data_IF_825804201227
#
_entry.id   IF_825804201227
#
_cell.length_a   1.000
_cell.length_b   1.000
_cell.length_c   1.000
_cell.angle_alpha   90.00
_cell.angle_beta   90.00
_cell.angle_gamma   90.00
#
_symmetry.space_group_name_H-M   'P 1'
#
loop_
_entity.id
_entity.type
_entity.pdbx_description
1 polymer ?
#
# COMPACT_ATOMS: atom_id res chain seq x y z
N UNK A 1 -14.27 -3.28 -57.40
CA UNK A 1 -13.96 -3.57 -55.90
C UNK A 1 -14.22 -5.12 -55.61
N UNK A 2 -12.93 -5.11 -54.88
CA UNK A 2 -12.76 -6.47 -54.43
C UNK A 2 -13.61 -7.06 -53.31
N UNK A 3 -14.03 -8.67 -52.70
CA UNK A 3 -14.64 -8.79 -51.83
C UNK A 3 -13.19 -9.03 -50.76
N UNK A 4 -14.40 -8.18 -49.45
CA UNK A 4 -12.65 -7.95 -47.93
C UNK A 4 -12.88 -9.52 -46.99
N UNK A 5 -11.75 -9.49 -47.13
CA UNK A 5 -11.00 -10.97 -46.54
C UNK A 5 -11.75 -10.84 -44.75
N UNK A 6 -12.55 -11.63 -44.76
CA UNK A 6 -13.08 -11.78 -43.16
C UNK A 6 -11.64 -12.60 -42.46
N UNK A 7 -10.91 -11.82 -41.53
CA UNK A 7 -10.52 -12.42 -40.87
C UNK A 7 -11.31 -13.23 -39.63
N UNK A 8 -11.20 -14.66 -39.97
CA UNK A 8 -11.41 -15.59 -38.51
C UNK A 8 -10.96 -15.60 -37.35
N UNK A 9 -11.43 -14.92 -36.13
CA UNK A 9 -10.81 -14.82 -34.70
C UNK A 9 -11.15 -15.90 -34.34
N UNK A 10 -10.25 -16.86 -34.07
CA UNK A 10 -10.34 -18.24 -33.49
C UNK A 10 -10.61 -18.00 -31.73
N UNK A 11 -12.05 -18.80 -31.99
CA UNK A 11 -13.00 -19.07 -30.54
C UNK A 11 -11.99 -19.76 -29.66
N UNK A 12 -11.55 -19.20 -28.56
CA UNK A 12 -10.70 -20.05 -27.86
C UNK A 12 -11.78 -21.28 -27.37
N UNK A 13 -11.77 -22.50 -27.24
CA UNK A 13 -12.57 -24.11 -27.29
C UNK A 13 -12.40 -23.92 -25.35
N UNK A 14 -13.55 -23.35 -24.88
CA UNK A 14 -13.71 -23.81 -22.99
C UNK A 14 -13.59 -25.48 -22.98
N UNK A 15 -12.73 -25.64 -22.36
CA UNK A 15 -12.62 -27.13 -21.51
C UNK A 15 -13.84 -26.79 -20.43
N UNK A 16 -14.58 -27.73 -20.91
CA UNK A 16 -15.66 -28.29 -19.83
C UNK A 16 -15.12 -29.10 -18.77
N UNK A 17 -14.99 -28.33 -17.70
CA UNK A 17 -14.52 -28.74 -16.19
C UNK A 17 -15.52 -30.04 -16.06
N UNK A 18 -15.15 -31.27 -15.41
CA UNK A 18 -16.02 -32.52 -15.26
C UNK A 18 -16.73 -32.09 -13.92
N UNK A 19 -17.59 -30.88 -13.69
CA UNK A 19 -18.17 -31.08 -12.58
C UNK A 19 -19.15 -31.81 -12.70
N UNK A 20 -18.57 -32.47 -11.13
CA UNK A 20 -19.66 -33.65 -10.31
C UNK A 20 -21.09 -33.24 -10.09
N UNK A 21 -21.98 -33.66 -10.68
CA UNK A 21 -23.31 -33.72 -10.52
C UNK A 21 -24.07 -33.40 -9.28
N UNK A 22 -23.23 -33.43 -8.22
CA UNK A 22 -23.41 -33.88 -6.88
C UNK A 22 -23.10 -32.19 -6.09
N UNK A 23 -22.55 -31.30 -6.90
CA UNK A 23 -22.32 -30.39 -6.48
C UNK A 23 -22.78 -28.72 -7.61
N UNK A 24 -23.55 -28.27 -7.39
CA UNK A 24 -24.18 -27.12 -8.13
C UNK A 24 -23.30 -26.01 -7.47
N UNK A 25 -23.13 -25.32 -8.35
CA UNK A 25 -22.19 -23.44 -7.66
C UNK A 25 -23.28 -22.56 -7.21
N UNK A 26 -23.68 -22.52 -6.34
CA UNK A 26 -24.39 -21.61 -5.08
C UNK A 26 -23.61 -20.35 -5.16
N UNK A 27 -23.83 -19.48 -5.97
CA UNK A 27 -23.76 -18.13 -6.29
C UNK A 27 -24.51 -17.22 -5.11
N UNK A 28 -23.87 -16.64 -4.11
CA UNK A 28 -24.33 -15.98 -3.03
C UNK A 28 -24.66 -14.33 -3.60
N UNK A 29 -26.07 -13.65 -3.59
CA UNK A 29 -25.61 -12.29 -3.66
C UNK A 29 -25.66 -11.81 -2.20
N UNK A 30 -24.28 -10.78 -2.28
CA UNK A 30 -24.32 -9.94 -1.66
C UNK A 30 -24.46 -8.42 -1.55
N UNK A 31 -25.52 -8.20 -2.58
CA UNK A 31 -26.40 -6.90 -2.38
C UNK A 31 -26.85 -6.49 -1.43
N UNK A 32 -27.41 -5.06 -1.28
CA UNK A 32 -27.71 -4.46 -0.53
C UNK A 32 -28.54 -5.23 0.50
N UNK A 33 -29.85 -5.67 0.29
CA UNK A 33 -30.47 -6.70 0.46
C UNK A 33 -30.51 -7.94 0.35
N UNK A 34 -29.54 -8.73 0.27
CA UNK A 34 -29.18 -9.92 0.10
C UNK A 34 -28.54 -10.97 1.01
N UNK A 35 -27.70 -11.67 1.00
CA UNK A 35 -27.20 -12.22 1.87
C UNK A 35 -25.93 -11.43 2.92
N UNK A 36 -25.53 -11.85 4.18
CA UNK A 36 -24.74 -11.15 4.99
C UNK A 36 -23.30 -11.20 4.13
N UNK A 37 -22.55 -9.98 3.67
CA UNK A 37 -21.10 -9.74 3.35
C UNK A 37 -20.20 -10.58 3.99
N UNK A 38 -19.81 -11.44 3.21
CA UNK A 38 -18.00 -12.05 3.74
C UNK A 38 -17.71 -11.04 4.77
N UNK A 39 -16.52 -11.76 5.42
CA UNK A 39 -16.13 -10.77 6.67
C UNK A 39 -14.95 -9.95 5.79
N UNK A 40 -15.19 -8.55 5.87
CA UNK A 40 -14.16 -7.71 4.96
C UNK A 40 -13.80 -7.25 6.33
N UNK A 41 -12.29 -6.37 6.04
CA UNK A 41 -11.10 -5.76 6.93
C UNK A 41 -12.03 -4.44 7.80
N UNK A 42 -12.27 -4.56 8.62
CA UNK A 42 -12.94 -3.53 9.36
C UNK A 42 -11.87 -2.12 9.90
N UNK A 43 -10.44 -2.84 9.43
CA UNK A 43 -9.59 -1.57 10.19
C UNK A 43 -9.69 -0.26 9.98
N UNK A 44 -10.18 0.24 9.20
CA UNK A 44 -10.95 1.97 8.51
C UNK A 44 -11.87 2.35 9.70
N UNK A 45 -12.84 1.32 10.27
CA UNK A 45 -14.00 1.52 10.60
C UNK A 45 -14.21 1.44 12.46
N UNK A 46 -13.07 0.80 12.67
CA UNK A 46 -12.16 -0.02 14.25
C UNK A 46 -12.18 1.50 14.95
N UNK A 47 -12.57 1.98 16.09
CA UNK A 47 -12.47 3.02 17.03
C UNK A 47 -11.24 2.77 17.55
N UNK A 48 -10.29 3.27 16.63
CA UNK A 48 -8.76 3.55 17.22
C UNK A 48 -8.54 3.77 18.83
N UNK A 49 -7.35 3.59 19.45
CA UNK A 49 -6.79 3.91 20.37
C UNK A 49 -6.78 5.41 20.39
N UNK A 50 -6.39 6.08 21.80
CA UNK A 50 -6.68 7.59 21.61
C UNK A 50 -5.41 8.02 21.46
N UNK A 51 -4.21 7.50 21.75
CA UNK A 51 -2.89 7.77 21.17
C UNK A 51 -2.60 7.67 19.34
N UNK A 52 -2.73 6.49 18.93
CA UNK A 52 -3.00 6.54 17.95
C UNK A 52 -3.52 7.30 16.63
N UNK A 53 -4.91 7.56 17.09
CA UNK A 53 -5.44 9.15 16.49
C UNK A 53 -4.95 9.86 16.86
N UNK A 54 -4.42 10.63 17.72
CA UNK A 54 -3.32 11.95 17.90
C UNK A 54 -2.18 12.28 17.40
N UNK A 55 -1.20 10.60 17.07
CA UNK A 55 -0.21 10.58 16.37
C UNK A 55 -0.62 10.78 14.90
N UNK A 56 -1.83 9.73 14.18
CA UNK A 56 -2.10 9.91 13.09
C UNK A 56 -2.72 11.26 12.62
N UNK A 57 -3.54 12.10 13.03
CA UNK A 57 -3.58 13.48 13.05
C UNK A 57 -2.22 14.40 13.11
N UNK A 58 -1.71 14.10 13.94
CA UNK A 58 -0.11 15.10 14.11
C UNK A 58 0.59 14.81 12.70
N UNK A 59 0.78 13.67 12.21
CA UNK A 59 1.55 13.52 10.59
C UNK A 59 0.83 13.95 9.49
N UNK A 60 -1.03 13.94 9.74
CA UNK A 60 -2.06 14.66 8.61
C UNK A 60 -1.87 16.09 8.68
N UNK A 61 -1.51 16.73 10.01
CA UNK A 61 -1.77 18.09 10.16
C UNK A 61 -0.22 18.41 9.62
N UNK A 62 1.01 18.00 9.34
CA UNK A 62 2.19 17.97 9.20
C UNK A 62 2.29 18.20 7.59
N UNK A 63 1.47 16.85 7.05
CA UNK A 63 1.57 16.99 5.13
C UNK A 63 0.39 17.68 4.76
N UNK A 64 -0.50 18.16 5.28
CA UNK A 64 -0.92 19.16 4.62
C UNK A 64 -0.91 21.15 5.03
N UNK A 65 -0.25 20.98 5.99
CA UNK A 65 -0.01 21.95 6.04
C UNK A 65 1.46 22.35 5.31
N UNK A 66 1.58 23.48 4.75
CA UNK A 66 3.00 23.88 3.96
C UNK A 66 3.76 24.15 5.41
N UNK A 67 4.61 23.66 6.02
CA UNK A 67 5.48 23.69 6.77
C UNK A 67 5.95 25.01 7.01
N UNK A 68 5.17 25.84 7.94
CA UNK A 68 5.50 26.85 8.77
C UNK A 68 6.76 26.99 9.26
N UNK A 69 7.52 25.75 9.52
CA UNK A 69 8.83 25.13 10.06
C UNK A 69 9.81 24.80 9.22
N UNK A 70 10.77 25.46 8.09
CA UNK A 70 11.67 25.32 7.84
C UNK A 70 12.80 24.98 8.80
N UNK A 71 11.98 24.57 10.27
CA UNK A 71 12.84 24.20 11.53
C UNK A 71 12.95 22.78 11.83
N UNK A 72 14.34 22.37 10.93
CA UNK A 72 14.82 21.16 11.89
C UNK A 72 14.33 19.82 11.07
N UNK A 73 15.69 19.29 10.08
CA UNK A 73 15.71 18.40 9.45
C UNK A 73 16.71 17.44 10.09
N UNK A 74 16.27 16.93 11.58
CA UNK A 74 17.28 16.38 12.54
C UNK A 74 17.48 14.99 11.46
N UNK A 75 17.44 14.85 10.60
CA UNK A 75 17.21 13.88 9.29
C UNK A 75 19.01 14.26 8.69
N UNK A 76 19.55 15.37 8.55
CA UNK A 76 20.82 15.48 8.02
C UNK A 76 22.22 14.85 8.82
N UNK A 77 21.76 14.82 10.24
CA UNK A 77 22.62 14.11 11.49
C UNK A 77 22.45 12.64 11.45
N UNK A 78 21.37 12.27 11.09
CA UNK A 78 21.21 10.53 10.39
C UNK A 78 21.46 10.18 9.20
N UNK A 79 22.27 10.86 8.60
CA UNK A 79 22.51 10.37 6.77
C UNK A 79 23.93 10.92 7.19
N UNK A 80 24.45 11.18 8.28
CA UNK A 80 26.36 11.14 7.75
C UNK A 80 26.81 10.19 7.78
N UNK A 81 27.22 9.92 6.06
CA UNK A 81 28.23 8.54 6.20
C UNK A 81 28.96 8.20 7.29
N UNK A 82 29.00 6.63 7.22
CA UNK A 82 30.13 5.94 8.78
C UNK A 82 31.38 6.80 8.59
N UNK A 83 31.76 7.22 7.31
CA UNK A 83 33.08 7.40 6.63
C UNK A 83 33.51 8.93 7.45
N UNK A 84 32.37 9.75 7.75
CA UNK A 84 32.10 11.07 8.43
C UNK A 84 32.54 11.17 9.86
N UNK A 85 31.72 9.77 10.29
CA UNK A 85 32.18 9.49 11.60
C UNK A 85 33.60 9.25 12.16
N UNK A 86 33.82 8.27 11.03
CA UNK A 86 35.06 7.69 11.64
C UNK A 86 36.44 9.12 11.04
N UNK A 87 36.34 9.76 9.69
CA UNK A 87 37.12 11.11 9.41
C UNK A 87 37.24 12.12 10.82
N UNK A 88 36.29 12.29 12.00
CA UNK A 88 36.05 13.13 12.97
C UNK A 88 36.87 11.88 13.94
N UNK A 89 36.32 10.97 14.50
CA UNK A 89 37.27 9.99 15.28
C UNK A 89 38.73 9.95 15.02
N UNK A 90 38.98 10.38 13.80
CA UNK A 90 40.45 9.71 12.92
C UNK A 90 41.37 11.44 13.51
N UNK A 91 40.47 12.68 13.23
CA UNK A 91 40.79 13.85 13.89
C UNK A 91 41.07 14.17 14.94
N UNK A 92 40.45 13.52 15.93
CA UNK A 92 40.03 13.98 17.74
C UNK A 92 41.57 13.15 17.88
N UNK A 93 41.83 11.96 17.25
CA UNK A 93 42.92 11.49 17.43
C UNK A 93 44.42 11.98 17.20
N UNK A 94 44.15 12.72 16.18
CA UNK A 94 45.35 13.11 15.83
C UNK A 94 45.42 14.97 16.13
N UNK A 95 44.72 15.03 16.21
CA UNK A 95 44.90 16.61 16.99
C UNK A 95 44.77 16.48 19.01
N UNK A 96 44.02 15.95 19.52
CA UNK A 96 44.19 15.29 20.73
C UNK A 96 43.47 16.49 21.93
N UNK A 97 41.97 16.28 21.43
CA UNK A 97 41.20 16.82 22.53
C UNK A 97 39.96 16.25 22.83
#
# INVERSE_FOLDING_TARGET
MAPKKGVKIATKKKTEKVVNPLFEKRQEQFDISGALPLKKDVHRFVRWPQVVRIQRKRRILKQRLKELTKSEDHSALRRLPYWLLEYIKLASNIFGL
#
